data_IF_041447835665
#
_entry.id   IF_041447835665
#
_cell.length_a   1.000
_cell.length_b   1.000
_cell.length_c   1.000
_cell.angle_alpha   90.00
_cell.angle_beta   90.00
_cell.angle_gamma   90.00
#
_symmetry.space_group_name_H-M   'P 1'
#
loop_
_entity.id
_entity.type
_entity.pdbx_description
1 polymer ?
#
# COMPACT_ATOMS: atom_id res chain seq x y z
N UNK A 1 -0.57 -19.03 5.78
CA UNK A 1 -0.82 -18.86 5.14
C UNK A 1 -1.29 -20.38 4.09
N UNK A 2 0.10 -20.44 3.63
CA UNK A 2 0.04 -21.61 2.81
C UNK A 2 -0.66 -22.86 3.30
N UNK A 3 -0.50 -23.37 4.14
CA UNK A 3 -1.36 -24.19 4.72
C UNK A 3 -3.23 -24.23 4.83
N UNK A 4 -3.12 -23.41 4.52
CA UNK A 4 -4.99 -22.82 3.78
C UNK A 4 -5.01 -22.63 2.92
N UNK A 5 -4.06 -22.94 1.62
CA UNK A 5 -4.21 -22.85 0.20
C UNK A 5 -4.20 -21.39 -0.39
N UNK A 6 -3.33 -20.30 0.56
CA UNK A 6 -3.11 -19.66 -0.28
C UNK A 6 -1.44 -19.17 -0.58
N UNK A 7 -1.78 -19.30 -1.50
CA UNK A 7 -0.19 -18.78 -2.51
C UNK A 7 0.38 -17.86 -3.10
N UNK A 8 -0.40 -16.54 -3.00
CA UNK A 8 0.32 -15.34 -2.87
C UNK A 8 -0.48 -14.41 -2.34
N UNK A 9 -0.17 -13.46 -1.48
CA UNK A 9 -0.79 -12.03 -1.24
C UNK A 9 0.13 -11.09 -1.68
N UNK A 10 -0.78 -9.50 -1.36
CA UNK A 10 -0.40 -8.36 -1.60
C UNK A 10 -0.36 -7.80 -0.05
N UNK A 11 1.00 -6.77 0.43
CA UNK A 11 0.84 -6.37 1.20
C UNK A 11 0.89 -4.50 0.54
N UNK A 12 -0.58 -3.70 0.25
CA UNK A 12 -0.82 -2.72 -0.24
C UNK A 12 0.13 -1.40 0.47
N UNK A 13 0.00 -1.83 1.27
CA UNK A 13 1.19 -0.65 2.29
C UNK A 13 2.11 -1.10 3.00
N UNK A 14 2.97 -2.10 2.35
CA UNK A 14 4.64 -1.94 2.75
C UNK A 14 5.59 -1.07 3.18
N UNK A 15 6.68 -1.12 3.77
CA UNK A 15 7.56 -0.61 4.07
C UNK A 15 9.05 -1.50 3.68
N UNK A 16 10.39 -0.81 3.63
CA UNK A 16 11.08 -1.46 3.11
C UNK A 16 11.70 -2.61 4.31
N UNK A 17 11.43 -1.65 5.66
CA UNK A 17 11.67 -2.74 6.85
C UNK A 17 11.37 -4.04 6.78
N UNK A 18 9.99 -4.10 6.33
CA UNK A 18 8.92 -4.89 6.44
C UNK A 18 9.19 -6.34 5.09
N UNK A 19 9.87 -5.64 4.18
CA UNK A 19 10.42 -5.95 3.14
C UNK A 19 11.65 -7.02 3.29
N UNK A 20 12.07 -6.47 3.97
CA UNK A 20 13.87 -7.30 4.66
C UNK A 20 13.10 -7.91 5.51
N UNK A 21 12.61 -8.52 6.03
CA UNK A 21 11.75 -9.68 6.75
C UNK A 21 11.58 -11.05 5.62
N UNK A 22 11.07 -10.20 4.82
CA UNK A 22 10.76 -11.39 3.70
C UNK A 22 11.34 -11.90 2.93
N UNK A 23 12.53 -10.89 2.45
CA UNK A 23 14.33 -11.27 2.29
C UNK A 23 14.82 -12.53 2.91
N UNK A 24 14.82 -11.84 4.01
CA UNK A 24 15.55 -13.07 5.02
C UNK A 24 14.64 -14.56 4.61
N UNK A 25 13.53 -14.50 5.13
CA UNK A 25 12.39 -15.64 4.70
C UNK A 25 13.04 -16.22 3.59
N UNK A 26 13.25 -15.48 2.18
CA UNK A 26 13.63 -16.26 0.74
C UNK A 26 14.63 -16.93 0.80
N UNK A 27 16.05 -16.23 1.28
CA UNK A 27 16.76 -16.31 1.58
C UNK A 27 17.46 -17.80 2.08
N UNK A 28 16.34 -17.68 3.30
CA UNK A 28 16.50 -19.28 4.01
C UNK A 28 15.58 -20.55 3.81
N UNK A 29 15.24 -19.79 2.07
CA UNK A 29 14.21 -21.09 1.93
C UNK A 29 12.62 -20.89 2.04
N UNK A 30 12.26 -20.57 3.83
CA UNK A 30 11.35 -20.41 4.16
C UNK A 30 9.73 -19.38 3.52
N UNK A 31 10.39 -18.90 2.58
CA UNK A 31 8.91 -18.02 1.90
C UNK A 31 7.79 -18.80 1.25
N UNK A 32 6.94 -19.45 2.07
CA UNK A 32 6.04 -20.57 1.08
C UNK A 32 5.47 -20.06 0.11
N UNK A 33 4.91 -18.69 -0.08
CA UNK A 33 3.93 -17.87 -0.88
C UNK A 33 4.48 -17.12 -1.79
N UNK A 34 3.95 -16.40 -2.46
CA UNK A 34 4.16 -15.58 -3.71
C UNK A 34 3.79 -13.86 -2.40
N UNK A 35 4.66 -13.39 -2.44
CA UNK A 35 5.12 -12.05 -1.61
C UNK A 35 4.84 -10.61 -2.78
N UNK A 36 4.23 -9.73 -2.80
CA UNK A 36 3.72 -8.82 -3.20
C UNK A 36 3.90 -7.05 -2.53
N UNK A 37 4.72 -6.80 -2.26
CA UNK A 37 5.12 -5.04 -1.77
C UNK A 37 4.90 -4.55 -2.60
N UNK A 38 3.43 -3.73 -2.14
CA UNK A 38 3.39 -2.19 -2.53
C UNK A 38 3.67 -1.22 -1.45
N UNK A 39 5.16 -0.09 -1.65
CA UNK A 39 5.60 0.71 -0.81
C UNK A 39 4.53 2.01 -0.85
N UNK A 40 4.18 2.89 0.41
CA UNK A 40 3.66 3.32 0.65
C UNK A 40 4.12 4.92 0.31
N UNK A 41 3.25 5.85 -0.62
CA UNK A 41 4.14 6.92 -1.22
C UNK A 41 2.70 8.16 -0.41
N UNK A 42 3.57 8.93 -0.13
CA UNK A 42 2.92 10.56 0.06
C UNK A 42 3.57 11.77 -0.05
N UNK A 43 2.46 12.87 -0.17
CA UNK A 43 2.80 14.11 -0.11
C UNK A 43 4.15 14.79 0.00
N UNK A 44 4.99 13.95 0.67
CA UNK A 44 7.09 14.00 0.96
C UNK A 44 7.40 13.23 0.68
N UNK A 45 6.60 12.07 -0.35
CA UNK A 45 7.61 11.06 -1.58
C UNK A 45 8.64 11.89 -2.02
N UNK A 46 9.95 11.97 -2.33
CA UNK A 46 10.76 12.60 -3.24
C UNK A 46 11.44 11.53 -4.20
N UNK A 47 12.08 12.20 -4.37
CA UNK A 47 13.12 11.90 -5.71
C UNK A 47 14.16 10.78 -5.34
N UNK A 48 14.45 11.10 -3.83
CA UNK A 48 15.42 10.15 -3.34
C UNK A 48 14.99 9.15 -3.05
N UNK A 49 13.44 9.29 -2.23
CA UNK A 49 12.14 7.62 -2.00
C UNK A 49 11.96 6.91 -3.52
N UNK A 50 12.13 7.71 -4.56
CA UNK A 50 11.43 6.96 -6.15
C UNK A 50 12.66 6.28 -6.38
N UNK A 51 14.06 7.18 -6.34
CA UNK A 51 15.10 6.10 -6.37
C UNK A 51 15.37 4.99 -5.50
N UNK A 52 15.25 5.04 -4.66
CA UNK A 52 15.26 3.74 -3.78
C UNK A 52 14.23 2.59 -3.77
N UNK A 53 12.89 2.82 -4.19
CA UNK A 53 12.12 1.58 -4.62
C UNK A 53 12.54 1.42 -5.95
N UNK A 54 12.64 1.87 -6.80
CA UNK A 54 13.35 1.49 -8.34
C UNK A 54 14.48 0.56 -7.97
N UNK A 55 15.40 0.66 -6.95
CA UNK A 55 16.56 -0.26 -6.73
C UNK A 55 16.14 -0.88 -6.31
N UNK A 56 14.93 -1.54 -5.29
CA UNK A 56 14.60 -2.43 -4.65
C UNK A 56 13.64 -3.20 -5.63
N UNK A 57 13.18 -2.36 -6.53
CA UNK A 57 12.38 -3.14 -7.91
C UNK A 57 13.42 -3.87 -8.76
N UNK A 58 14.50 -3.42 -9.08
CA UNK A 58 15.52 -4.07 -9.86
C UNK A 58 16.42 -5.37 -8.95
N UNK A 59 16.25 -5.15 -7.66
CA UNK A 59 16.28 -6.08 -7.07
C UNK A 59 15.87 -7.84 -6.81
N UNK A 60 14.81 -7.01 -7.07
CA UNK A 60 13.60 -8.71 -7.28
C UNK A 60 12.99 -8.85 -8.54
N UNK A 61 13.64 -8.05 -9.59
CA UNK A 61 13.06 -8.32 -10.80
C UNK A 61 13.66 -9.69 -11.49
N UNK A 62 11.99 -10.46 -11.85
CA UNK A 62 12.22 -11.76 -12.15
C UNK A 62 12.26 -13.23 -10.85
N UNK A 63 12.44 -12.20 -9.50
CA UNK A 63 12.36 -12.96 -8.16
C UNK A 63 10.16 -13.79 -8.67
N UNK A 64 10.24 -14.97 -8.11
CA UNK A 64 9.15 -15.72 -8.58
C UNK A 64 8.10 -15.76 -7.08
N UNK A 65 9.04 -15.36 -6.33
CA UNK A 65 8.39 -15.57 -4.45
C UNK A 65 8.09 -13.75 -4.23
N UNK A 66 9.07 -12.93 -4.66
CA UNK A 66 9.16 -12.09 -3.75
C UNK A 66 9.35 -10.90 -5.03
N UNK A 67 8.30 -10.06 -4.86
CA UNK A 67 8.09 -8.57 -5.89
C UNK A 67 7.85 -7.36 -4.69
N UNK A 68 8.49 -6.32 -5.61
CA UNK A 68 8.56 -4.99 -4.68
C UNK A 68 8.53 -3.82 -5.70
N UNK A 69 7.21 -3.67 -6.57
CA UNK A 69 7.07 -2.99 -7.96
C UNK A 69 6.05 -2.60 -8.33
N UNK A 70 5.40 -1.89 -7.25
CA UNK A 70 4.15 -0.58 -6.73
C UNK A 70 4.36 -0.15 -5.90
N UNK A 71 3.99 1.17 -5.97
CA UNK A 71 3.82 1.63 -5.03
C UNK A 71 1.68 2.15 -4.45
N UNK A 72 1.71 2.59 -3.37
CA UNK A 72 0.41 2.98 -2.84
C UNK A 72 -0.02 4.26 -2.67
N UNK A 73 -0.82 4.96 -2.94
CA UNK A 73 -1.40 6.59 -2.98
C UNK A 73 -2.49 6.17 -2.25
N UNK A 74 -2.72 6.87 -0.74
CA UNK A 74 -3.75 6.82 -0.05
C UNK A 74 -4.43 8.49 -0.33
N UNK A 75 -5.47 8.28 -1.33
CA UNK A 75 -5.79 9.51 -1.72
C UNK A 75 -6.96 10.06 -1.15
N UNK A 76 -7.64 9.45 -0.40
CA UNK A 76 -8.39 9.59 0.64
C UNK A 76 -8.64 8.67 1.62
N UNK A 77 -9.60 8.42 2.22
CA UNK A 77 -10.39 7.46 3.34
C UNK A 77 -11.42 6.21 3.29
N UNK A 78 -11.61 6.01 3.69
CA UNK A 78 -12.54 4.95 4.21
C UNK A 78 -14.17 5.17 4.15
N UNK A 79 -15.38 4.24 3.21
CA UNK A 79 -16.65 4.81 4.11
C UNK A 79 -17.07 4.46 5.09
N UNK A 80 -17.06 3.18 5.86
CA UNK A 80 -17.42 3.13 7.35
C UNK A 80 -16.87 4.30 8.46
N UNK A 81 -15.74 5.39 7.91
CA UNK A 81 -15.04 6.23 8.75
C UNK A 81 -15.91 7.37 7.90
N UNK A 82 -16.81 7.71 7.01
CA UNK A 82 -16.77 9.00 6.27
C UNK A 82 -16.10 9.64 5.82
N UNK A 83 -14.32 8.83 5.74
CA UNK A 83 -13.37 9.66 5.13
C UNK A 83 -13.35 9.33 3.43
N UNK A 84 -13.92 8.56 2.99
CA UNK A 84 -13.51 8.33 1.80
C UNK A 84 -14.76 9.25 1.03
N UNK A 85 -14.39 10.08 -0.30
CA UNK A 85 -14.55 10.70 -0.85
C UNK A 85 -16.02 10.45 -1.82
N UNK A 86 -17.01 11.05 -1.77
CA UNK A 86 -18.09 10.63 -1.96
C UNK A 86 -18.74 11.91 -2.98
N UNK A 87 -19.30 11.67 -4.36
CA UNK A 87 -19.69 12.48 -4.84
C UNK A 87 -21.28 13.10 -4.44
N UNK A 88 -22.14 12.00 -3.60
CA UNK A 88 -23.28 12.53 -3.59
C UNK A 88 -22.80 12.67 -1.43
N UNK A 89 -23.71 13.04 -0.41
CA UNK A 89 -23.60 13.19 1.17
C UNK A 89 -23.57 11.86 1.52
N UNK A 90 -22.93 11.73 2.63
CA UNK A 90 -23.16 10.92 3.16
C UNK A 90 -24.74 10.35 3.63
N UNK A 91 -25.68 9.35 3.87
CA UNK A 91 -26.99 9.36 4.33
C UNK A 91 -26.92 10.05 5.53
N UNK A 92 -26.14 9.49 6.61
CA UNK A 92 -25.91 9.88 7.76
C UNK A 92 -25.24 10.87 8.16
N UNK A 93 -24.81 11.75 6.79
CA UNK A 93 -24.15 13.25 7.18
C UNK A 93 -24.55 14.29 8.50
N UNK A 94 -23.80 14.72 9.15
CA UNK A 94 -23.85 15.15 10.26
C UNK A 94 -24.12 15.02 11.29
N UNK A 95 -24.28 13.49 11.44
CA UNK A 95 -24.13 12.77 12.89
C UNK A 95 -22.58 12.53 13.05
N UNK A 96 -22.97 12.91 14.78
CA UNK A 96 -21.29 12.54 15.51
C UNK A 96 -20.81 13.34 14.65
N UNK A 97 -20.47 14.89 13.66
CA UNK A 97 -19.78 15.89 13.44
C UNK A 97 -18.83 15.19 11.90
N UNK A 98 -19.46 13.87 11.70
CA UNK A 98 -18.76 13.62 10.49
C UNK A 98 -19.07 14.60 9.10
N UNK A 99 -17.88 14.42 8.15
CA UNK A 99 -17.88 15.31 7.35
C UNK A 99 -19.07 14.43 5.83
N UNK A 100 -19.87 15.96 5.27
CA UNK A 100 -20.83 15.75 4.69
C UNK A 100 -20.39 14.35 3.58
N UNK A 101 -19.30 14.59 2.86
CA UNK A 101 -18.53 13.76 1.48
C UNK A 101 -17.48 13.42 1.55
N UNK A 102 -16.72 13.14 3.01
CA UNK A 102 -15.48 12.95 3.10
C UNK A 102 -14.46 14.06 2.53
N UNK A 103 -12.81 13.49 2.81
CA UNK A 103 -11.71 13.87 2.69
C UNK A 103 -10.63 13.41 1.90
N UNK A 104 -10.33 14.38 1.11
CA UNK A 104 -8.87 14.31 0.21
C UNK A 104 -7.69 14.20 1.14
N UNK A 105 -7.00 13.00 0.98
CA UNK A 105 -5.79 12.84 2.12
C UNK A 105 -4.52 14.10 1.58
N UNK A 106 -5.37 14.13 0.21
CA UNK A 106 -3.78 15.64 -0.50
C UNK A 106 -4.61 16.64 -1.23
N UNK A 107 -3.52 17.47 -1.08
CA UNK A 107 -4.52 18.90 -1.53
C UNK A 107 -4.72 18.49 -2.74
N UNK A 108 -6.36 19.04 -3.69
CA UNK A 108 -6.64 19.37 -4.93
C UNK A 108 -5.35 19.21 -6.28
N UNK A 109 -4.76 20.36 -6.10
CA UNK A 109 -3.04 20.63 -6.80
C UNK A 109 -2.48 19.73 -7.04
N UNK A 110 -2.52 18.53 -6.53
CA UNK A 110 -1.47 17.63 -6.16
C UNK A 110 -2.02 16.26 -7.34
N UNK A 111 -3.36 16.19 -7.35
CA UNK A 111 -4.46 15.30 -8.33
C UNK A 111 -3.90 14.97 -9.69
#
# INVERSE_FOLDING_TARGET
AASLGITSVQNASGSIEELELYDELLRKGKLTLRYAAAFSTGTKTNDADINTFTVIKNKYAGNTLLRADAVKFMLDGVIESHTAVMMEPYSDAGVNGKTANGEFAWPLPLY
#
